data_IF_314439824009
#
_entry.id   IF_314439824009
#
_cell.length_a   1.000
_cell.length_b   1.000
_cell.length_c   1.000
_cell.angle_alpha   90.00
_cell.angle_beta   90.00
_cell.angle_gamma   90.00
#
_symmetry.space_group_name_H-M   'P 1'
#
loop_
_entity.id
_entity.type
_entity.pdbx_description
1 polymer ?
#
# COMPACT_ATOMS: atom_id res chain seq x y z
N UNK A 1 -12.80 25.45 14.63
CA UNK A 1 -12.30 24.36 14.04
C UNK A 1 -13.30 23.48 12.91
N UNK A 2 -12.85 23.63 11.70
CA UNK A 2 -11.78 24.87 10.47
C UNK A 2 -12.62 24.63 9.81
N UNK A 3 -12.51 25.88 9.13
CA UNK A 3 -12.92 25.48 7.56
C UNK A 3 -12.04 25.60 6.23
N UNK A 4 -10.72 25.31 6.94
CA UNK A 4 -9.75 25.29 6.36
C UNK A 4 -9.00 23.99 5.89
N UNK A 5 -9.99 22.87 6.33
CA UNK A 5 -9.75 21.49 5.82
C UNK A 5 -10.57 21.48 4.62
N UNK A 6 -11.40 21.72 4.04
CA UNK A 6 -12.21 21.77 2.94
C UNK A 6 -11.20 22.05 1.47
N UNK A 7 -9.81 21.65 1.27
CA UNK A 7 -9.59 21.33 -0.03
C UNK A 7 -10.07 20.44 -0.58
N UNK A 8 -10.76 21.11 -1.84
CA UNK A 8 -11.45 19.96 -2.91
C UNK A 8 -10.59 18.78 -3.02
N UNK A 9 -10.10 17.43 -2.92
CA UNK A 9 -9.85 16.14 -3.39
C UNK A 9 -9.34 16.48 -4.74
N UNK A 10 -7.61 16.25 -4.98
CA UNK A 10 -7.44 15.69 -6.27
C UNK A 10 -7.39 15.31 -6.96
N UNK A 11 -9.43 15.23 -7.94
CA UNK A 11 -10.09 13.98 -8.49
C UNK A 11 -9.31 13.18 -9.38
N UNK A 12 -8.02 13.38 -9.82
CA UNK A 12 -7.31 12.92 -11.08
C UNK A 12 -6.69 12.02 -9.98
N UNK A 13 -6.21 12.06 -9.18
CA UNK A 13 -5.27 11.30 -7.86
C UNK A 13 -5.97 10.64 -6.97
N UNK A 14 -7.28 10.65 -7.17
CA UNK A 14 -8.26 10.12 -6.49
C UNK A 14 -9.33 8.83 -7.01
N UNK A 15 -8.92 9.31 -8.48
CA UNK A 15 -8.98 8.03 -9.38
C UNK A 15 -8.21 7.19 -9.84
N UNK A 16 -7.16 7.54 -9.84
CA UNK A 16 -6.12 6.74 -9.98
C UNK A 16 -6.00 5.80 -8.84
N UNK A 17 -6.24 6.33 -7.43
CA UNK A 17 -6.32 5.28 -6.29
C UNK A 17 -6.83 4.32 -6.30
N UNK A 18 -8.44 4.76 -7.01
CA UNK A 18 -9.53 3.82 -7.36
C UNK A 18 -9.38 2.55 -8.60
N UNK A 19 -8.50 3.04 -9.48
CA UNK A 19 -7.77 2.27 -10.18
C UNK A 19 -7.21 0.97 -9.42
N UNK A 20 -6.15 1.97 -8.57
CA UNK A 20 -5.06 0.60 -7.80
C UNK A 20 -6.49 -0.30 -7.14
N UNK A 21 -7.01 0.36 -5.85
CA UNK A 21 -8.35 -0.24 -5.34
C UNK A 21 -9.25 -1.69 -6.20
N UNK A 22 -9.42 -1.10 -7.39
CA UNK A 22 -10.02 -2.04 -8.29
C UNK A 22 -8.93 -3.20 -8.58
N UNK A 23 -7.69 -3.37 -9.34
CA UNK A 23 -6.70 -3.91 -9.24
C UNK A 23 -6.36 -5.14 -8.33
N UNK A 24 -6.47 -4.32 -6.72
CA UNK A 24 -6.11 -5.32 -5.49
C UNK A 24 -7.43 -6.04 -5.45
N UNK A 25 -8.52 -5.56 -5.86
CA UNK A 25 -10.12 -6.19 -6.00
C UNK A 25 -9.69 -7.25 -6.64
N UNK A 26 -9.84 -7.06 -7.37
CA UNK A 26 -9.83 -8.29 -9.03
C UNK A 26 -8.65 -9.40 -8.65
N UNK A 27 -7.66 -9.15 -7.88
CA UNK A 27 -6.01 -9.79 -7.92
C UNK A 27 -5.78 -9.72 -9.48
N UNK A 28 -5.57 -8.68 -9.85
CA UNK A 28 -4.59 -8.29 -10.97
C UNK A 28 -3.37 -8.14 -10.91
N UNK A 29 -2.89 -9.17 -10.98
CA UNK A 29 -1.44 -8.90 -10.10
C UNK A 29 -0.28 -8.22 -11.19
N UNK A 30 -0.56 -8.38 -12.47
CA UNK A 30 0.15 -7.94 -13.61
C UNK A 30 0.09 -6.29 -13.66
N UNK A 31 -1.94 -5.55 -13.05
CA UNK A 31 -2.24 -4.49 -13.04
C UNK A 31 -1.55 -3.96 -11.66
N UNK A 32 -0.84 -4.87 -10.93
CA UNK A 32 -0.37 -4.10 -9.55
C UNK A 32 0.76 -4.18 -9.70
N UNK A 33 1.51 -5.28 -10.32
CA UNK A 33 2.91 -4.76 -10.62
C UNK A 33 3.70 -3.58 -11.37
N UNK A 34 2.37 -3.16 -12.59
CA UNK A 34 2.56 -1.84 -13.29
C UNK A 34 2.08 -1.04 -12.28
N UNK A 35 1.35 -0.93 -11.45
CA UNK A 35 1.19 0.60 -10.63
C UNK A 35 2.08 0.47 -9.36
N UNK A 36 3.16 -0.34 -9.01
CA UNK A 36 3.89 -0.16 -7.63
C UNK A 36 5.66 0.68 -8.72
N UNK A 37 6.13 1.16 -7.97
CA UNK A 37 7.39 1.82 -8.15
C UNK A 37 8.15 0.94 -8.15
N UNK A 38 9.83 1.07 -8.84
CA UNK A 38 10.77 -0.22 -8.45
C UNK A 38 10.99 0.32 -7.29
N UNK A 39 11.18 1.72 -6.60
CA UNK A 39 11.47 2.37 -5.73
C UNK A 39 10.23 1.89 -4.71
N UNK A 40 9.35 1.53 -4.80
CA UNK A 40 8.16 1.29 -3.76
C UNK A 40 8.63 0.37 -2.46
N UNK A 41 8.23 1.70 -1.30
CA UNK A 41 8.37 1.06 0.15
C UNK A 41 7.29 1.36 0.78
N UNK A 42 7.06 0.04 1.21
CA UNK A 42 5.56 0.02 2.20
C UNK A 42 6.20 0.18 3.70
N UNK A 43 6.30 1.14 4.60
CA UNK A 43 6.53 1.49 5.96
C UNK A 43 5.13 1.07 6.91
N UNK A 44 4.91 0.12 7.70
CA UNK A 44 4.01 -0.22 8.62
C UNK A 44 4.66 0.28 9.74
N UNK A 45 3.72 0.74 10.33
CA UNK A 45 3.86 1.12 12.33
C UNK A 45 2.64 0.34 12.62
N UNK A 46 3.02 -0.15 14.35
CA UNK A 46 1.81 -0.47 14.71
C UNK A 46 1.68 0.29 16.60
N UNK A 47 0.96 0.20 17.06
CA UNK A 47 0.97 1.19 18.40
C UNK A 47 1.81 1.21 19.40
N UNK A 48 2.17 -0.18 19.45
CA UNK A 48 3.95 -0.46 20.32
C UNK A 48 5.34 0.14 19.14
N UNK A 49 4.55 1.79 18.62
CA UNK A 49 6.04 2.24 17.82
C UNK A 49 6.63 0.98 16.70
N UNK A 50 6.47 -0.42 16.52
CA UNK A 50 7.11 -1.10 16.05
C UNK A 50 7.17 -1.05 14.70
N UNK A 51 7.93 -1.08 13.69
CA UNK A 51 8.28 -0.90 12.26
C UNK A 51 8.52 -1.88 10.82
N UNK A 52 7.77 -2.06 10.37
CA UNK A 52 8.40 -2.97 9.14
C UNK A 52 8.62 -2.36 8.25
N UNK A 53 9.79 -2.28 7.33
CA UNK A 53 9.76 -2.30 5.67
C UNK A 53 9.25 -3.58 4.44
N UNK A 54 8.41 -2.96 3.92
CA UNK A 54 8.39 -3.64 2.93
C UNK A 54 8.29 -3.19 1.41
N UNK A 55 8.89 -3.92 0.08
CA UNK A 55 9.35 -3.50 -1.18
C UNK A 55 8.20 -4.14 -1.94
N UNK A 56 8.55 -3.43 -3.25
CA UNK A 56 8.16 -4.25 -3.89
C UNK A 56 7.70 -5.55 -4.23
N UNK A 57 9.29 -6.27 -4.21
CA UNK A 57 9.37 -7.74 -4.43
C UNK A 57 8.05 -8.53 -3.29
N UNK A 58 8.16 -7.88 -1.96
CA UNK A 58 7.81 -8.73 -1.06
C UNK A 58 5.98 -8.62 -1.64
N UNK A 59 5.66 -7.18 -1.64
CA UNK A 59 4.06 -7.07 -2.16
C UNK A 59 3.96 -8.38 -3.54
N UNK A 60 4.31 -8.08 -4.23
CA UNK A 60 4.92 -9.16 -5.28
C UNK A 60 4.76 -10.32 -5.22
N UNK A 61 5.09 -11.15 -4.43
CA UNK A 61 5.63 -12.69 -3.88
C UNK A 61 4.22 -12.69 -3.27
N UNK A 62 3.64 -12.11 -2.12
CA UNK A 62 2.46 -12.14 -1.67
C UNK A 62 1.30 -12.32 -2.78
N UNK A 63 1.37 -11.54 -3.69
CA UNK A 63 0.31 -11.41 -4.29
C UNK A 63 -0.15 -12.81 -4.96
N UNK A 64 1.34 -12.99 -5.90
CA UNK A 64 1.41 -14.30 -6.52
C UNK A 64 1.23 -15.32 -5.50
N UNK A 65 1.25 -15.63 -4.60
CA UNK A 65 1.06 -17.02 -3.64
C UNK A 65 -0.63 -16.91 -3.05
N UNK A 66 -1.14 -15.28 -3.02
CA UNK A 66 -2.24 -15.18 -3.03
C UNK A 66 -3.38 -16.00 -4.29
N UNK A 67 -3.10 -15.67 -5.21
CA UNK A 67 -3.30 -15.49 -6.47
C UNK A 67 -3.31 -17.38 -6.74
N UNK A 68 -1.94 -17.93 -6.47
CA UNK A 68 -1.80 -19.25 -6.43
C UNK A 68 -2.91 -19.93 -6.11
N UNK A 69 -3.20 -19.58 -4.91
CA UNK A 69 -4.17 -20.31 -3.62
C UNK A 69 -5.90 -19.87 -4.15
N UNK A 70 -6.04 -18.96 -5.36
CA UNK A 70 -7.38 -18.69 -5.57
C UNK A 70 -7.82 -17.85 -4.74
N UNK A 71 -6.83 -16.99 -3.79
CA UNK A 71 -7.27 -15.93 -2.76
C UNK A 71 -6.68 -14.74 -3.51
N UNK A 72 -7.48 -13.27 -2.50
CA UNK A 72 -8.13 -12.46 -2.44
C UNK A 72 -7.11 -11.51 -1.17
N UNK A 73 -6.52 -10.00 -1.61
CA UNK A 73 -6.18 -9.37 -0.81
C UNK A 73 -7.10 -8.67 -0.71
N UNK A 74 -7.54 -8.14 0.49
CA UNK A 74 -8.43 -7.60 1.39
C UNK A 74 -9.78 -7.84 0.91
N UNK A 75 -11.05 -7.60 1.51
CA UNK A 75 -12.40 -7.39 1.32
C UNK A 75 -12.66 -6.03 0.18
N UNK A 76 -13.95 -6.17 0.48
CA UNK A 76 -15.02 -4.61 -0.42
C UNK A 76 -14.08 -3.58 0.05
N UNK A 77 -13.88 -2.45 -0.85
CA UNK A 77 -13.17 -1.24 -1.01
C UNK A 77 -14.40 -0.48 -0.70
N UNK A 78 -15.83 -0.86 -0.34
CA UNK A 78 -16.95 0.26 -0.11
C UNK A 78 -16.87 0.70 1.17
N UNK A 79 -16.01 0.37 1.84
CA UNK A 79 -15.87 1.04 2.74
C UNK A 79 -14.45 1.97 3.18
N UNK A 80 -13.90 2.69 2.20
CA UNK A 80 -12.78 2.98 1.56
C UNK A 80 -13.93 4.67 1.61
N UNK A 81 -12.82 5.55 2.34
CA UNK A 81 -12.88 7.20 2.63
C UNK A 81 -11.78 7.89 1.88
N UNK A 82 -11.32 8.76 0.73
CA UNK A 82 -10.50 10.12 1.14
C UNK A 82 -10.61 10.97 1.96
N UNK A 83 -9.40 11.36 2.41
CA UNK A 83 -9.43 12.39 3.70
C UNK A 83 -8.94 13.93 3.10
N UNK A 84 -7.93 13.29 2.34
CA UNK A 84 -6.73 14.61 2.01
C UNK A 84 -6.29 14.08 0.53
N UNK A 85 -6.20 14.78 0.15
CA UNK A 85 -4.93 15.19 -0.87
C UNK A 85 -4.55 15.99 -1.26
N UNK A 86 -2.35 16.13 -1.61
CA UNK A 86 -1.59 16.98 -1.61
C UNK A 86 -0.74 16.80 -2.56
N UNK A 87 -0.71 18.03 -3.84
CA UNK A 87 0.53 17.62 -4.78
C UNK A 87 1.88 18.49 -4.01
N UNK A 88 3.04 17.54 -4.21
CA UNK A 88 4.40 18.35 -3.95
C UNK A 88 5.21 17.68 -5.18
N UNK A 89 5.94 18.71 -5.89
CA UNK A 89 6.25 18.74 -7.25
C UNK A 89 5.89 17.67 -7.85
N UNK A 90 6.33 16.64 -8.33
CA UNK A 90 6.34 15.49 -9.52
C UNK A 90 5.45 14.31 -8.38
N UNK A 91 5.02 14.57 -7.21
CA UNK A 91 4.93 13.39 -6.55
C UNK A 91 3.21 13.69 -5.54
N UNK A 92 2.25 13.19 -5.67
CA UNK A 92 0.81 13.58 -4.95
C UNK A 92 0.55 12.44 -3.67
N UNK A 93 0.05 12.87 -2.74
CA UNK A 93 -0.20 12.15 -1.39
C UNK A 93 -1.61 12.13 -1.29
N UNK A 94 -1.98 10.46 -1.05
CA UNK A 94 -3.63 10.58 -0.62
C UNK A 94 -4.05 10.05 0.82
N UNK A 95 -4.24 10.77 1.67
CA UNK A 95 -4.65 10.13 2.89
C UNK A 95 -5.44 9.74 2.68
N UNK A 96 -5.78 8.32 3.30
CA UNK A 96 -7.09 7.44 3.49
C UNK A 96 -7.59 6.61 4.22
N UNK A 97 -8.71 6.33 4.24
CA UNK A 97 -9.32 5.77 6.00
C UNK A 97 -10.15 4.50 5.19
N UNK A 98 -9.99 3.36 5.83
CA UNK A 98 -10.73 2.00 5.61
C UNK A 98 -11.23 1.73 6.87
N UNK A 99 -12.15 0.74 7.06
CA UNK A 99 -12.55 0.29 8.37
C UNK A 99 -12.99 -1.07 8.19
N UNK A 100 -11.91 -2.12 7.65
CA UNK A 100 -12.44 -3.28 7.51
C UNK A 100 -12.95 -4.29 8.97
N UNK A 101 -13.96 -4.70 8.84
CA UNK A 101 -14.53 -5.77 9.93
C UNK A 101 -14.82 -5.13 11.62
N UNK A 102 -14.85 -3.73 11.13
CA UNK A 102 -14.59 -2.84 12.48
C UNK A 102 -13.14 -2.22 13.19
N UNK A 103 -12.03 -3.13 12.19
CA UNK A 103 -10.34 -2.47 12.51
C UNK A 103 -10.67 -1.21 11.63
N UNK A 104 -10.30 -0.13 12.41
CA UNK A 104 -10.08 1.13 11.73
C UNK A 104 -8.52 0.78 10.91
N UNK A 105 -8.08 1.29 9.56
CA UNK A 105 -6.68 1.18 9.21
C UNK A 105 -6.50 3.09 8.51
N UNK A 106 -5.54 3.63 8.70
CA UNK A 106 -5.16 4.34 8.11
C UNK A 106 -4.02 4.58 7.46
N UNK A 107 -4.35 5.04 5.92
CA UNK A 107 -2.88 5.35 4.68
C UNK A 107 -2.54 6.05 4.32
N UNK A 108 -0.91 6.80 4.11
CA UNK A 108 -0.77 7.77 2.82
C UNK A 108 -0.24 6.79 2.00
N UNK A 109 -0.79 7.28 0.62
CA UNK A 109 -0.18 6.89 -0.04
C UNK A 109 0.55 7.92 -1.20
N UNK A 110 1.63 7.77 -1.26
CA UNK A 110 2.53 8.53 -2.38
C UNK A 110 2.70 8.14 -4.39
N UNK A 111 2.30 8.86 -4.63
CA UNK A 111 2.28 8.90 -5.83
C UNK A 111 3.51 9.47 -6.71
N UNK A 112 3.91 8.88 -7.74
CA UNK A 112 4.69 9.44 -8.83
C UNK A 112 3.94 9.59 -9.80
N UNK A 113 3.84 10.82 -10.23
CA UNK A 113 3.93 11.53 -11.68
C UNK A 113 5.04 11.92 -12.86
N UNK A 114 4.43 11.04 -13.95
CA UNK A 114 5.22 11.42 -14.92
C UNK A 114 4.37 11.97 -16.01
N UNK A 115 4.95 12.64 -16.99
CA UNK A 115 4.36 13.32 -18.12
C UNK A 115 3.17 14.29 -17.62
N UNK A 116 2.66 14.07 -16.46
CA UNK A 116 1.60 14.63 -16.11
C UNK A 116 0.19 14.02 -15.63
N UNK A 117 1.04 12.71 -15.59
CA UNK A 117 -0.17 11.68 -15.29
C UNK A 117 0.04 11.17 -13.83
N UNK A 118 -0.55 10.73 -12.96
CA UNK A 118 -0.17 9.47 -11.56
C UNK A 118 0.11 8.22 -12.71
N UNK A 119 1.59 7.68 -12.36
CA UNK A 119 1.90 6.40 -12.79
C UNK A 119 2.07 5.51 -11.92
N UNK A 120 3.09 5.84 -10.78
CA UNK A 120 3.00 4.58 -10.22
C UNK A 120 2.60 5.21 -8.58
N UNK A 121 2.70 4.15 -7.29
CA UNK A 121 2.82 4.21 -6.12
C UNK A 121 3.83 4.26 -5.60
N UNK A 122 4.98 5.15 -5.09
CA UNK A 122 6.36 5.31 -4.59
C UNK A 122 6.47 4.98 -3.25
N UNK A 123 5.38 5.05 -2.31
CA UNK A 123 5.25 5.08 -0.81
C UNK A 123 4.14 4.83 -0.60
N UNK A 124 3.77 3.79 0.82
CA UNK A 124 2.72 3.77 1.46
C UNK A 124 2.75 3.73 3.02
N UNK A 125 2.36 4.34 3.83
CA UNK A 125 2.42 4.61 5.05
C UNK A 125 1.34 3.93 5.81
N UNK A 126 1.50 2.75 6.00
CA UNK A 126 0.30 2.11 6.82
C UNK A 126 0.31 1.79 8.47
N UNK A 127 -0.83 2.40 9.00
CA UNK A 127 -1.33 2.36 10.44
C UNK A 127 -1.84 1.08 11.03
N UNK A 128 -1.13 0.32 11.60
CA UNK A 128 -1.99 -0.96 12.05
C UNK A 128 -1.75 -1.29 13.66
N UNK A 129 -2.48 -2.01 13.96
CA UNK A 129 -2.64 -2.43 15.92
C UNK A 129 -1.53 -3.15 16.22
N UNK A 130 -0.81 -4.43 15.41
CA UNK A 130 0.16 -5.13 15.48
C UNK A 130 0.94 -5.33 14.46
N UNK A 131 2.46 -5.10 14.33
CA UNK A 131 2.67 -5.75 13.07
C UNK A 131 3.81 -6.91 13.47
N UNK A 132 3.90 -7.37 14.78
CA UNK A 132 5.17 -8.56 15.02
C UNK A 132 4.66 -9.81 14.02
N UNK A 133 3.37 -9.94 13.51
CA UNK A 133 3.61 -11.02 12.13
C UNK A 133 4.47 -10.63 11.03
N UNK A 134 4.29 -9.68 10.98
CA UNK A 134 5.24 -9.12 9.43
C UNK A 134 6.59 -9.16 10.30
N UNK A 135 7.23 -9.20 11.07
CA UNK A 135 8.27 -8.98 11.57
C UNK A 135 8.58 -10.60 11.80
N UNK A 136 7.95 -11.35 12.23
CA UNK A 136 8.84 -12.38 12.29
C UNK A 136 9.02 -12.98 10.92
N UNK A 137 7.61 -12.76 10.17
CA UNK A 137 7.84 -13.49 8.55
C UNK A 137 9.22 -12.69 8.17
N UNK A 138 9.54 -11.64 8.34
CA UNK A 138 10.87 -11.19 7.43
C UNK A 138 12.16 -11.94 7.93
N UNK A 139 12.19 -11.85 9.09
CA UNK A 139 13.27 -12.34 9.98
C UNK A 139 13.52 -13.38 9.43
N UNK A 140 12.55 -14.55 9.06
CA UNK A 140 12.27 -15.70 8.87
C UNK A 140 12.90 -15.66 6.88
N UNK A 141 12.85 -14.88 6.33
CA UNK A 141 13.04 -14.51 4.49
C UNK A 141 14.41 -14.60 4.96
N UNK A 142 15.15 -13.59 5.85
CA UNK A 142 16.02 -13.08 5.75
C UNK A 142 17.48 -13.99 5.87
N UNK A 143 17.01 -15.15 7.01
CA UNK A 143 17.80 -16.02 7.79
C UNK A 143 17.77 -17.36 6.56
N UNK A 144 16.61 -17.51 5.82
CA UNK A 144 16.78 -17.88 4.77
C UNK A 144 17.29 -17.82 3.35
N UNK A 145 17.50 -16.50 3.52
CA UNK A 145 18.44 -16.07 2.41
C UNK A 145 19.95 -15.91 3.02
N UNK A 146 20.44 -16.11 3.83
CA UNK A 146 21.89 -16.37 4.86
C UNK A 146 22.37 -17.72 4.74
N UNK A 147 20.91 -18.75 4.49
CA UNK A 147 21.51 -20.14 4.91
C UNK A 147 22.84 -20.53 3.47
N UNK A 148 23.89 -20.93 3.97
CA UNK A 148 24.64 -21.23 2.32
C UNK A 148 24.13 -22.38 1.72
N UNK A 149 23.81 -22.61 0.77
CA UNK A 149 23.61 -24.22 0.05
C UNK A 149 24.79 -25.42 0.38
N UNK A 150 23.84 -26.26 1.14
CA UNK A 150 24.70 -27.16 1.42
C UNK A 150 24.97 -28.46 -0.05
N UNK A 151 26.06 -28.14 -0.35
CA UNK A 151 27.28 -28.56 -1.29
C UNK A 151 26.43 -30.49 -1.65
#
# INVERSE_FOLDING_TARGET
MDEALNEALDETLVARMREYLAAGAAMDVDALEALYDEEFENLRVDEAGQVVRLTKAHFMARFRALAAQGQAVGGSTDDVRFLATTRHGDQGTVVMYRCEHGVPARYAFVWRRVDGQWATVLQEFTFERDVTHLLRMMAAASASASAPAAG
#
